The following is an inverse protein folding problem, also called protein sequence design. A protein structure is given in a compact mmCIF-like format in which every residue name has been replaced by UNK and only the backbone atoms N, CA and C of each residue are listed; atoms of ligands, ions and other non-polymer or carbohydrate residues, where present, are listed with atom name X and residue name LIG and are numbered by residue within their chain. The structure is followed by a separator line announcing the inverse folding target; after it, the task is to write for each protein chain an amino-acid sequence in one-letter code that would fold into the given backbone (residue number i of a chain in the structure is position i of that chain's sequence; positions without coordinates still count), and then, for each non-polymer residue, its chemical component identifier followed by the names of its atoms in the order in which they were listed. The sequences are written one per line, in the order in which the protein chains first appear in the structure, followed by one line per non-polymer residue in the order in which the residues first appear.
data_IF_186219617210
#
_entry.id   IF_186219617210
#
_cell.length_a   1.000
_cell.length_b   1.000
_cell.length_c   1.000
_cell.angle_alpha   90.00
_cell.angle_beta   90.00
_cell.angle_gamma   90.00
#
_symmetry.space_group_name_H-M   'P 1'
#
loop_
_entity.id
_entity.type
_entity.pdbx_description
1 polymer ?
#
# COMPACT_ATOMS: atom_id res chain seq x y z
N UNK A 1 43.15 4.21 15.12
CA UNK A 1 43.16 3.78 13.68
C UNK A 1 41.90 4.77 13.41
N UNK A 2 41.50 5.78 12.69
CA UNK A 2 40.84 7.06 11.71
C UNK A 2 39.33 6.64 11.69
N UNK A 3 38.32 7.11 12.11
CA UNK A 3 37.01 6.91 11.56
C UNK A 3 37.14 8.82 11.10
N UNK A 4 36.89 8.57 9.59
CA UNK A 4 37.19 9.67 8.72
C UNK A 4 35.39 9.76 8.70
N UNK A 5 34.37 10.66 9.38
CA UNK A 5 33.43 11.47 8.42
C UNK A 5 33.57 12.15 7.31
N UNK A 6 32.83 11.64 6.81
CA UNK A 6 32.19 12.19 5.05
C UNK A 6 31.52 13.22 5.20
N UNK A 7 31.64 14.47 4.83
CA UNK A 7 31.14 16.03 4.99
C UNK A 7 30.31 15.67 3.69
N UNK A 8 29.05 15.37 3.39
CA UNK A 8 28.45 15.85 2.22
C UNK A 8 28.38 17.83 2.25
N UNK A 9 29.13 18.46 1.79
CA UNK A 9 28.80 20.27 1.61
C UNK A 9 27.78 20.82 0.71
N UNK A 10 26.52 21.38 1.15
CA UNK A 10 25.91 22.22 0.16
C UNK A 10 26.32 22.85 -0.69
N UNK A 11 25.63 22.64 -2.37
CA UNK A 11 25.32 23.53 -3.63
C UNK A 11 24.04 23.55 -3.80
N UNK A 12 23.69 25.13 -2.78
CA UNK A 12 22.94 25.57 -3.17
C UNK A 12 23.08 26.64 -4.58
N UNK A 13 22.21 26.59 -5.62
CA UNK A 13 21.73 28.04 -6.68
C UNK A 13 21.51 27.51 -7.91
N UNK A 14 20.30 27.42 -8.53
CA UNK A 14 19.53 28.29 -9.31
C UNK A 14 20.53 28.47 -9.99
N UNK A 15 19.89 27.91 -11.71
CA UNK A 15 19.61 28.72 -12.99
C UNK A 15 18.78 27.51 -13.70
N UNK A 16 18.08 28.31 -14.70
CA UNK A 16 17.51 27.92 -15.68
C UNK A 16 16.70 26.68 -16.40
N UNK A 17 15.38 26.74 -15.76
CA UNK A 17 13.94 26.32 -16.49
C UNK A 17 14.37 26.55 -18.03
N UNK A 18 15.08 25.07 -18.75
CA UNK A 18 14.91 24.89 -20.12
C UNK A 18 15.27 23.37 -20.33
N UNK A 19 14.69 22.48 -19.90
CA UNK A 19 14.21 20.97 -19.62
C UNK A 19 12.79 20.56 -19.83
N UNK A 20 11.81 20.95 -19.60
CA UNK A 20 10.70 20.30 -19.82
C UNK A 20 9.85 21.07 -21.34
N UNK A 21 10.08 20.45 -22.44
CA UNK A 21 9.63 20.25 -23.30
C UNK A 21 9.79 19.61 -24.61
N UNK A 22 10.48 18.04 -24.52
CA UNK A 22 9.49 17.21 -24.82
C UNK A 22 9.14 15.94 -24.43
N UNK A 23 8.41 15.36 -24.14
CA UNK A 23 7.64 13.68 -24.45
C UNK A 23 6.75 13.61 -25.23
N UNK A 24 6.78 13.13 -26.62
CA UNK A 24 5.72 12.81 -26.96
C UNK A 24 4.67 11.78 -26.98
N UNK A 25 3.01 12.06 -26.42
CA UNK A 25 2.29 10.92 -26.45
C UNK A 25 2.84 9.94 -26.91
N UNK A 26 2.38 8.87 -25.92
CA UNK A 26 2.21 7.08 -26.43
C UNK A 26 1.13 7.21 -25.78
N UNK A 27 0.02 7.13 -26.41
CA UNK A 27 -1.36 6.51 -25.93
C UNK A 27 -1.21 5.17 -26.21
N UNK A 28 -1.09 4.15 -24.46
CA UNK A 28 -0.60 3.07 -24.04
C UNK A 28 -2.73 2.41 -23.46
N UNK A 29 -3.17 2.59 -24.96
CA UNK A 29 -4.47 1.55 -25.10
C UNK A 29 -4.61 0.86 -23.69
N UNK A 30 -5.99 1.21 -22.89
CA UNK A 30 -6.19 0.45 -21.68
C UNK A 30 -7.24 -1.09 -22.55
N UNK A 31 -6.24 -2.09 -22.25
CA UNK A 31 -7.08 -3.47 -22.10
C UNK A 31 -7.02 -4.10 -20.77
N UNK A 32 -7.55 -4.25 -20.02
CA UNK A 32 -7.77 -5.35 -18.86
C UNK A 32 -7.88 -6.59 -19.76
N UNK A 33 -6.57 -7.55 -19.48
CA UNK A 33 -6.75 -8.71 -19.72
C UNK A 33 -7.52 -9.92 -18.39
N UNK A 34 -8.19 -10.28 -18.59
CA UNK A 34 -8.82 -11.54 -18.18
C UNK A 34 -8.40 -12.58 -19.01
N UNK A 35 -8.10 -13.54 -18.47
CA UNK A 35 -7.17 -14.78 -19.26
C UNK A 35 -8.48 -16.14 -19.24
N UNK A 36 -9.05 -16.75 -20.22
CA UNK A 36 -9.51 -18.00 -20.39
C UNK A 36 -10.13 -17.79 -21.61
N UNK A 37 -9.22 -18.73 -22.67
CA UNK A 37 -10.30 -19.98 -23.48
C UNK A 37 -9.11 -20.22 -24.60
N UNK A 38 -8.72 -21.44 -24.58
CA UNK A 38 -8.45 -22.13 -25.87
C UNK A 38 -9.59 -22.37 -26.27
N UNK A 39 -9.51 -22.70 -27.73
CA UNK A 39 -10.66 -23.63 -28.62
C UNK A 39 -10.73 -23.74 -30.09
N UNK A 40 -9.95 -24.18 -30.52
CA UNK A 40 -10.06 -24.52 -31.91
C UNK A 40 -11.52 -24.13 -32.82
N UNK A 41 -11.70 -24.05 -34.12
CA UNK A 41 -12.80 -23.26 -35.04
C UNK A 41 -13.58 -24.71 -35.45
N UNK A 42 -15.05 -24.22 -34.86
CA UNK A 42 -16.32 -25.04 -35.46
C UNK A 42 -17.22 -23.88 -36.14
N UNK A 43 -17.78 -24.44 -37.53
CA UNK A 43 -18.65 -23.64 -38.25
C UNK A 43 -20.08 -23.30 -37.68
N UNK A 44 -19.88 -21.80 -38.70
CA UNK A 44 -21.56 -21.34 -38.58
C UNK A 44 -22.23 -22.16 -38.67
N UNK A 45 -23.43 -21.53 -37.84
CA UNK A 45 -24.85 -22.38 -38.63
C UNK A 45 -25.86 -21.00 -37.99
N UNK A 46 -26.71 -20.50 -38.64
CA UNK A 46 -27.73 -19.70 -38.53
C UNK A 46 -28.77 -19.87 -37.67
N UNK A 47 -29.48 -18.81 -36.80
CA UNK A 47 -30.91 -19.47 -36.53
C UNK A 47 -31.25 -18.48 -35.65
N UNK A 48 -32.77 -18.29 -35.85
CA UNK A 48 -33.66 -17.09 -36.31
C UNK A 48 -33.88 -16.56 -34.94
N UNK A 49 -34.09 -14.98 -35.36
CA UNK A 49 -34.34 -14.26 -34.05
C UNK A 49 -35.87 -13.92 -34.49
N UNK A 50 -36.36 -14.66 -32.96
CA UNK A 50 -37.62 -14.36 -33.24
C UNK A 50 -37.77 -13.36 -31.22
N UNK A 51 -38.18 -12.18 -31.56
CA UNK A 51 -38.27 -11.65 -30.46
C UNK A 51 -39.64 -12.07 -29.52
N UNK A 52 -39.42 -11.84 -28.21
CA UNK A 52 -40.36 -11.52 -27.60
C UNK A 52 -39.80 -10.89 -25.96
N UNK A 53 -40.95 -10.00 -26.25
CA UNK A 53 -40.95 -8.91 -24.79
C UNK A 53 -41.62 -9.99 -23.51
N UNK A 54 -41.66 -8.86 -22.35
CA UNK A 54 -41.88 -9.55 -21.43
C UNK A 54 -41.33 -10.95 -20.27
N UNK A 55 -40.47 -9.89 -20.01
CA UNK A 55 -40.31 -10.89 -18.77
C UNK A 55 -39.92 -9.59 -17.49
N UNK A 56 -40.53 -9.42 -16.49
CA UNK A 56 -40.53 -8.39 -15.58
C UNK A 56 -39.22 -8.94 -14.67
N UNK A 57 -38.21 -7.70 -13.62
CA UNK A 57 -37.27 -7.68 -13.59
C UNK A 57 -37.44 -8.34 -11.84
N UNK A 58 -37.80 -9.44 -12.17
CA UNK A 58 -37.17 -10.42 -10.46
C UNK A 58 -35.95 -10.12 -9.71
N UNK A 59 -35.42 -9.18 -8.90
CA UNK A 59 -34.71 -9.05 -8.42
C UNK A 59 -34.35 -10.10 -7.38
N UNK A 60 -33.68 -10.92 -7.76
CA UNK A 60 -32.74 -12.03 -7.24
C UNK A 60 -31.65 -11.12 -6.48
N UNK A 61 -31.52 -11.08 -5.45
CA UNK A 61 -30.15 -10.78 -4.50
C UNK A 61 -29.97 -11.92 -4.50
N UNK A 62 -28.96 -12.11 -5.64
CA UNK A 62 -27.63 -12.85 -5.34
C UNK A 62 -27.04 -12.37 -4.64
N UNK A 63 -27.03 -13.27 -2.95
CA UNK A 63 -25.58 -13.14 -2.08
C UNK A 63 -24.52 -13.52 -2.88
N UNK A 64 -23.48 -12.46 -3.24
CA UNK A 64 -22.53 -12.60 -3.73
C UNK A 64 -21.61 -12.66 -2.50
N UNK A 65 -20.84 -14.17 -2.92
CA UNK A 65 -20.10 -14.68 -2.36
C UNK A 65 -18.76 -14.01 -2.16
N UNK A 66 -17.75 -14.22 -1.44
CA UNK A 66 -16.54 -13.55 -1.07
C UNK A 66 -15.89 -14.29 -1.95
N UNK A 67 -14.62 -13.81 -2.60
CA UNK A 67 -13.91 -14.27 -3.71
C UNK A 67 -12.63 -15.28 -3.29
N UNK A 68 -12.31 -16.40 -3.64
CA UNK A 68 -11.08 -16.74 -3.44
C UNK A 68 -10.28 -17.13 -4.48
N UNK A 69 -8.83 -16.59 -3.76
CA UNK A 69 -7.72 -17.29 -5.42
C UNK A 69 -7.38 -17.88 -4.96
N UNK A 70 -6.29 -18.84 -5.96
CA UNK A 70 -5.93 -19.71 -5.81
C UNK A 70 -4.13 -19.11 -5.52
N UNK A 71 -3.46 -19.49 -4.74
CA UNK A 71 -1.95 -19.38 -4.78
C UNK A 71 -1.02 -19.75 -4.90
N UNK A 72 -0.71 -20.99 -5.69
CA UNK A 72 -0.13 -22.42 -5.46
C UNK A 72 -0.71 -23.81 -5.53
N UNK A 73 -1.68 -23.83 -5.84
CA UNK A 73 -2.59 -24.78 -5.02
C UNK A 73 -3.59 -24.57 -3.79
N UNK A 74 -3.50 -23.44 -3.19
CA UNK A 74 -3.34 -23.02 -2.25
C UNK A 74 -5.15 -21.77 -1.87
N UNK A 75 -6.16 -22.39 -1.89
CA UNK A 75 -7.41 -21.29 -2.42
C UNK A 75 -7.64 -20.83 -0.64
N UNK A 76 -7.58 -19.16 -0.89
CA UNK A 76 -7.26 -18.16 0.04
C UNK A 76 -8.51 -17.22 -0.12
N UNK A 77 -9.37 -16.50 0.29
CA UNK A 77 -10.51 -15.99 0.10
C UNK A 77 -9.87 -14.11 0.48
N UNK A 78 -10.01 -13.42 -0.77
CA UNK A 78 -9.71 -12.28 -0.57
C UNK A 78 -11.06 -11.54 -1.01
N UNK A 79 -10.41 -10.34 -0.38
CA UNK A 79 -11.80 -8.99 -0.53
C UNK A 79 -11.51 -8.05 -1.55
N UNK A 80 -12.20 -7.98 -2.22
CA UNK A 80 -11.79 -6.80 -3.60
C UNK A 80 -12.63 -5.23 -3.32
N UNK A 81 -12.56 -4.11 -4.02
CA UNK A 81 -13.31 -3.18 -3.92
C UNK A 81 -14.83 -3.42 -4.19
N UNK A 82 -14.98 -4.29 -5.10
CA UNK A 82 -16.41 -4.29 -4.98
C UNK A 82 -17.14 -5.44 -4.25
N UNK A 83 -16.62 -5.66 -3.57
CA UNK A 83 -17.38 -5.94 -1.85
C UNK A 83 -18.03 -4.71 -0.89
N UNK A 84 -17.27 -4.36 -1.27
CA UNK A 84 -17.44 -2.39 -0.11
C UNK A 84 -17.14 -1.30 -1.64
N UNK A 85 -18.37 -1.47 -2.20
CA UNK A 85 -18.29 0.01 -3.19
C UNK A 85 -18.30 1.18 -2.45
N UNK A 86 -18.09 1.95 -3.24
CA UNK A 86 -17.96 3.22 -2.33
C UNK A 86 -19.22 4.29 -1.52
N UNK A 87 -20.52 3.81 -1.93
CA UNK A 87 -21.38 4.08 -1.09
C UNK A 87 -21.96 3.84 -0.25
N UNK A 88 -21.45 2.02 -0.15
CA UNK A 88 -21.50 1.62 1.22
C UNK A 88 -20.81 1.47 1.83
N UNK A 89 -19.26 2.06 2.28
CA UNK A 89 -18.70 1.89 2.91
C UNK A 89 -18.30 3.86 3.55
N UNK A 90 -19.22 4.35 2.95
CA UNK A 90 -19.74 5.97 3.03
C UNK A 90 -20.43 6.03 3.88
N UNK A 91 -21.85 5.12 4.01
CA UNK A 91 -22.59 5.09 4.48
C UNK A 91 -22.41 4.54 6.29
N UNK A 92 -21.08 3.21 6.18
CA UNK A 92 -20.95 2.66 7.00
C UNK A 92 -20.16 3.35 7.81
N UNK A 93 -19.73 4.24 7.49
CA UNK A 93 -18.86 5.53 8.24
C UNK A 93 -19.06 6.75 8.16
N UNK A 94 -20.78 7.10 7.57
CA UNK A 94 -21.26 8.55 7.96
C UNK A 94 -20.86 9.46 9.13
N UNK A 95 -20.98 8.85 10.36
CA UNK A 95 -21.01 8.95 11.59
C UNK A 95 -20.01 9.18 12.27
N UNK A 96 -18.66 8.18 11.85
CA UNK A 96 -17.48 8.63 12.12
C UNK A 96 -16.24 10.05 11.41
N UNK A 97 -15.45 10.04 12.33
CA UNK A 97 -14.30 10.84 12.12
C UNK A 97 -12.83 10.15 12.32
N UNK A 98 -12.28 10.19 11.19
CA UNK A 98 -11.04 9.08 11.21
C UNK A 98 -10.04 10.28 11.42
N UNK A 99 -9.25 10.09 12.31
CA UNK A 99 -8.37 10.98 13.20
C UNK A 99 -7.04 10.24 12.40
N UNK A 100 -6.08 10.72 11.46
CA UNK A 100 -5.10 9.81 11.31
C UNK A 100 -3.84 10.86 12.01
N UNK A 101 -3.15 9.96 13.08
CA UNK A 101 -2.13 10.65 13.94
C UNK A 101 -0.83 10.43 13.11
N UNK A 102 0.29 10.99 12.51
CA UNK A 102 1.16 11.49 11.77
C UNK A 102 1.08 11.43 10.27
N UNK A 103 1.92 11.82 9.60
CA UNK A 103 1.49 12.50 8.36
C UNK A 103 2.99 12.28 7.51
N UNK A 104 3.56 10.76 7.85
CA UNK A 104 4.61 10.42 6.76
C UNK A 104 4.33 9.66 5.59
N UNK A 105 5.13 8.93 4.61
CA UNK A 105 4.70 8.47 3.57
C UNK A 105 3.09 7.75 3.78
N UNK A 106 2.66 6.78 5.02
CA UNK A 106 1.72 5.61 4.73
C UNK A 106 0.17 6.80 5.25
N UNK A 107 0.68 8.10 6.08
CA UNK A 107 0.12 9.35 7.27
C UNK A 107 -0.43 9.95 6.03
N UNK A 108 0.32 10.48 4.61
CA UNK A 108 -0.42 11.23 3.99
C UNK A 108 -1.08 10.73 2.73
N UNK A 109 -0.68 8.73 2.36
CA UNK A 109 -1.33 8.19 1.45
C UNK A 109 -2.35 7.85 1.70
N UNK A 110 -2.75 7.17 2.70
CA UNK A 110 -3.70 6.72 3.25
C UNK A 110 -4.89 8.00 3.70
N UNK A 111 -4.32 8.78 4.04
CA UNK A 111 -5.53 9.99 4.29
C UNK A 111 -6.30 10.97 3.35
N UNK A 112 -5.01 10.99 2.26
CA UNK A 112 -5.86 11.60 1.22
C UNK A 112 -6.50 10.79 0.28
N UNK A 113 -6.08 9.52 0.01
CA UNK A 113 -7.15 8.25 -0.55
C UNK A 113 -8.34 8.02 0.01
N UNK A 114 -8.65 8.29 1.52
CA UNK A 114 -9.37 8.25 2.20
C UNK A 114 -10.48 9.57 1.96
N UNK A 115 -10.04 10.91 1.97
CA UNK A 115 -10.35 11.74 1.75
C UNK A 115 -11.41 12.20 0.32
N UNK A 116 -10.18 11.54 -0.79
CA UNK A 116 -11.31 11.84 -2.24
C UNK A 116 -11.88 10.71 -2.08
N UNK A 117 -12.22 9.52 -1.48
CA UNK A 117 -13.14 8.80 -1.36
C UNK A 117 -14.33 9.13 -0.35
N UNK A 118 -14.35 10.04 -0.10
CA UNK A 118 -15.36 11.17 0.77
C UNK A 118 -15.67 10.95 2.41
N UNK A 119 -14.72 9.90 2.93
CA UNK A 119 -14.26 9.66 4.32
C UNK A 119 -14.50 11.17 5.23
N UNK A 120 -14.70 11.41 6.13
CA UNK A 120 -14.64 12.50 7.46
C UNK A 120 -13.08 11.90 7.78
N UNK A 121 -12.28 12.58 7.10
CA UNK A 121 -10.55 12.77 7.75
C UNK A 121 -10.55 13.86 8.75
N UNK A 122 -9.60 13.88 9.39
CA UNK A 122 -8.55 14.73 10.23
C UNK A 122 -7.12 14.12 10.56
N UNK A 123 -6.50 14.91 10.82
CA UNK A 123 -4.99 15.09 10.69
C UNK A 123 -4.56 15.51 12.22
N UNK A 124 -4.19 14.79 12.94
CA UNK A 124 -3.41 14.94 14.01
C UNK A 124 -1.66 15.46 13.95
N UNK A 125 -1.36 16.10 14.33
CA UNK A 125 0.14 16.82 14.66
C UNK A 125 0.76 17.51 15.20
N UNK A 126 2.16 17.37 15.68
CA UNK A 126 2.87 18.32 16.35
C UNK A 126 3.10 20.16 15.32
N UNK A 127 2.03 20.81 15.94
CA UNK A 127 1.98 21.97 15.14
C UNK A 127 3.64 22.37 14.63
N UNK A 128 3.70 23.53 13.83
CA UNK A 128 4.48 24.06 13.13
C UNK A 128 5.54 23.22 12.71
N UNK A 129 5.63 22.05 12.62
CA UNK A 129 6.66 20.63 12.37
C UNK A 129 6.19 21.24 10.68
N UNK A 130 7.80 20.11 9.88
CA UNK A 130 7.46 19.79 8.86
C UNK A 130 6.13 19.37 8.04
N UNK A 131 5.70 17.93 8.65
CA UNK A 131 5.02 17.46 8.38
C UNK A 131 3.38 18.22 8.26
N UNK A 132 3.46 19.08 9.56
CA UNK A 132 2.39 20.23 9.36
C UNK A 132 2.18 21.19 8.22
N UNK A 133 3.51 21.62 7.61
CA UNK A 133 3.66 22.00 6.65
C UNK A 133 3.12 21.45 5.66
N UNK A 134 3.62 20.24 5.52
CA UNK A 134 3.69 19.34 4.64
C UNK A 134 1.68 18.86 4.53
N UNK A 135 0.91 18.92 5.78
CA UNK A 135 -0.57 18.71 5.24
C UNK A 135 -0.87 20.26 4.91
N UNK A 136 -0.30 21.26 4.99
CA UNK A 136 -1.08 22.82 4.86
C UNK A 136 -1.04 22.47 3.36
N UNK A 137 0.71 22.30 2.82
CA UNK A 137 0.19 22.18 1.23
C UNK A 137 -0.78 21.41 0.58
N UNK A 138 -0.81 20.30 1.54
CA UNK A 138 -2.05 18.74 0.85
C UNK A 138 -3.56 19.53 0.77
N UNK A 139 -3.97 20.52 1.76
CA UNK A 139 -5.33 21.29 1.81
C UNK A 139 -5.85 21.06 3.19
N UNK A 140 -5.28 20.54 3.66
CA UNK A 140 -5.64 20.18 5.54
C UNK A 140 -5.38 21.94 6.12
N UNK A 141 -6.96 21.76 6.77
CA UNK A 141 -7.23 23.18 7.37
C UNK A 141 -6.76 23.22 8.91
N UNK A 142 -5.95 24.29 9.40
CA UNK A 142 -6.07 24.21 10.69
C UNK A 142 -7.38 24.60 11.59
N UNK A 143 -7.87 23.92 12.76
CA UNK A 143 -8.93 24.24 13.20
C UNK A 143 -10.22 23.70 12.47
N UNK A 144 -9.79 22.86 11.32
CA UNK A 144 -11.21 21.88 10.65
C UNK A 144 -10.88 20.88 10.54
N UNK A 145 -9.66 20.54 10.09
CA UNK A 145 -9.29 19.07 9.26
C UNK A 145 -7.88 18.96 9.86
N UNK A 146 -7.01 19.81 10.38
CA UNK A 146 -5.46 19.78 10.71
C UNK A 146 -5.76 20.26 12.28
N UNK A 147 -5.05 19.39 13.16
CA UNK A 147 -5.41 19.76 14.71
C UNK A 147 -4.12 19.05 15.53
N UNK A 148 -3.84 19.72 16.51
CA UNK A 148 -2.75 19.28 17.33
C UNK A 148 -2.95 18.02 18.06
N UNK A 149 -2.17 17.00 18.10
CA UNK A 149 -2.37 15.25 18.70
C UNK A 149 -3.47 15.17 19.18
N UNK A 150 -3.40 15.26 20.34
CA UNK A 150 -4.42 15.36 21.65
C UNK A 150 -6.19 15.77 20.86
N UNK A 151 -5.53 17.10 20.59
CA UNK A 151 -7.42 17.85 19.75
C UNK A 151 -7.93 16.86 18.84
N UNK A 152 -7.40 16.03 17.92
CA UNK A 152 -7.56 15.05 16.71
C UNK A 152 -7.71 14.03 17.25
N UNK A 153 -7.01 13.65 18.64
CA UNK A 153 -7.62 12.27 19.37
C UNK A 153 -8.77 11.74 20.16
N UNK A 154 -8.88 13.52 20.40
CA UNK A 154 -10.61 13.48 21.24
C UNK A 154 -11.30 13.45 20.33
N UNK A 155 -11.29 14.12 18.97
CA UNK A 155 -12.42 14.10 17.80
C UNK A 155 -12.97 12.97 17.31
N UNK A 156 -11.56 11.98 16.84
CA UNK A 156 -11.88 10.96 16.50
C UNK A 156 -12.52 9.66 16.93
N UNK A 157 -13.46 9.12 15.93
CA UNK A 157 -14.08 7.88 16.48
C UNK A 157 -13.43 6.73 16.39
N UNK A 158 -12.04 6.97 14.89
CA UNK A 158 -11.32 5.74 14.46
C UNK A 158 -10.02 6.39 14.48
N UNK A 159 -9.13 5.89 15.29
CA UNK A 159 -7.59 6.48 15.56
C UNK A 159 -7.12 5.42 14.61
N UNK A 160 -6.01 6.26 13.22
CA UNK A 160 -5.17 6.10 12.61
C UNK A 160 -3.77 6.18 13.42
N UNK A 161 -3.10 5.38 13.53
CA UNK A 161 -1.75 5.51 14.23
C UNK A 161 -0.60 4.91 13.06
N UNK A 162 -0.29 5.88 12.55
CA UNK A 162 0.83 6.44 11.70
C UNK A 162 2.00 7.26 11.98
N UNK A 163 1.70 7.01 13.06
CA UNK A 163 3.35 7.56 13.54
C UNK A 163 4.82 6.21 13.11
N UNK A 164 5.57 6.54 13.05
CA UNK A 164 6.45 5.55 13.10
C UNK A 164 6.84 4.56 14.89
N UNK A 165 7.37 3.35 15.08
CA UNK A 165 7.02 2.77 15.53
C UNK A 165 7.81 3.29 16.92
N UNK A 166 8.76 4.15 16.82
CA UNK A 166 9.31 4.61 18.28
C UNK A 166 8.58 5.43 18.44
N UNK A 167 8.03 6.47 17.56
CA UNK A 167 7.36 7.60 18.46
C UNK A 167 5.82 6.98 18.78
N UNK A 168 5.13 6.11 18.29
CA UNK A 168 4.31 5.32 18.42
C UNK A 168 4.41 5.28 19.91
N UNK A 169 5.29 4.20 20.36
CA UNK A 169 6.13 4.09 22.30
C UNK A 169 6.04 5.73 22.49
N UNK A 170 6.82 6.33 21.96
CA UNK A 170 6.93 7.41 22.67
C UNK A 170 5.56 8.52 23.71
N UNK A 171 4.82 8.43 22.20
CA UNK A 171 3.46 9.48 22.51
C UNK A 171 2.57 8.38 23.09
N UNK A 172 2.54 7.40 23.33
CA UNK A 172 1.29 6.12 23.64
C UNK A 172 0.98 6.88 24.92
N UNK A 173 1.00 7.76 26.09
CA UNK A 173 0.49 8.07 27.55
C UNK A 173 -0.13 9.17 26.85
N UNK A 174 0.17 9.90 25.94
CA UNK A 174 -0.78 11.24 24.86
C UNK A 174 -2.11 10.02 24.18
N UNK A 175 -2.16 9.29 23.75
CA UNK A 175 -3.19 8.62 23.24
C UNK A 175 -4.15 7.97 24.40
N UNK A 176 -3.61 6.98 25.54
CA UNK A 176 -4.53 6.40 26.43
C UNK A 176 -5.89 7.56 27.01
N UNK A 177 -5.77 8.33 27.22
CA UNK A 177 -6.64 8.79 27.99
C UNK A 177 -7.92 9.14 26.75
N UNK A 178 -7.50 8.85 25.55
CA UNK A 178 -8.90 9.32 24.59
C UNK A 178 -8.88 8.01 23.74
N UNK A 179 -8.21 6.91 24.23
CA UNK A 179 -9.03 5.35 23.72
C UNK A 179 -9.99 5.14 24.58
N UNK A 180 -11.25 5.76 24.21
CA UNK A 180 -12.55 5.51 24.94
C UNK A 180 -13.35 4.32 24.62
N UNK A 181 -14.20 3.49 25.13
CA UNK A 181 -15.25 2.88 24.72
C UNK A 181 -15.60 3.46 23.54
N UNK A 182 -15.92 2.20 22.92
CA UNK A 182 -16.68 2.37 21.09
C UNK A 182 -15.81 3.01 20.18
N UNK A 183 -14.56 3.19 20.43
CA UNK A 183 -13.45 3.47 19.37
C UNK A 183 -13.08 2.48 18.73
N UNK A 184 -12.03 3.00 17.52
CA UNK A 184 -11.19 1.59 16.79
C UNK A 184 -10.15 2.23 17.02
N UNK A 185 -8.86 1.31 16.92
CA UNK A 185 -7.46 1.93 16.90
C UNK A 185 -6.97 1.08 15.73
N UNK A 186 -6.34 1.57 14.65
CA UNK A 186 -5.90 1.34 13.64
C UNK A 186 -4.28 1.41 13.28
N UNK A 187 -3.86 0.30 13.09
CA UNK A 187 -2.45 0.46 12.50
C UNK A 187 -2.26 -0.10 11.37
N UNK A 188 -1.09 0.05 10.31
CA UNK A 188 -0.46 -0.13 9.35
C UNK A 188 0.64 -0.88 9.56
N UNK A 189 1.28 -1.60 10.73
CA UNK A 189 2.13 -1.99 10.62
C UNK A 189 2.06 -2.47 12.10
N UNK A 190 2.06 -4.24 12.92
CA UNK A 190 1.35 -4.59 13.95
C UNK A 190 2.82 -4.71 15.13
N UNK A 191 3.92 -3.74 14.74
CA UNK A 191 5.33 -3.93 15.22
C UNK A 191 4.58 -3.74 16.85
N UNK A 192 4.24 -2.68 16.73
CA UNK A 192 3.67 -1.92 18.75
C UNK A 192 3.17 -3.11 19.17
N UNK A 193 2.15 -3.61 18.86
CA UNK A 193 0.99 -4.23 19.45
C UNK A 193 2.06 -5.90 19.39
N UNK A 194 2.65 -6.38 18.41
CA UNK A 194 3.02 -7.42 18.75
C UNK A 194 4.42 -7.08 19.67
N UNK A 195 5.20 -6.59 19.88
CA UNK A 195 6.49 -6.04 20.76
C UNK A 195 5.37 -4.96 21.80
N UNK A 196 4.71 -5.90 22.45
CA UNK A 196 4.06 -4.46 23.53
C UNK A 196 4.61 -4.68 24.52
N UNK A 197 5.39 -5.70 24.89
CA UNK A 197 6.28 -5.86 26.47
C UNK A 197 7.49 -4.78 26.08
N UNK A 198 7.85 -4.83 25.22
CA UNK A 198 9.17 -3.61 24.84
C UNK A 198 8.57 -2.11 24.62
N UNK A 199 7.14 -2.24 23.65
CA UNK A 199 6.81 -0.98 23.24
C UNK A 199 6.30 -0.22 24.68
N UNK A 200 5.42 -1.19 25.13
CA UNK A 200 3.98 -0.74 26.31
C UNK A 200 3.23 -0.02 25.47
N UNK A 201 2.74 0.09 24.30
CA UNK A 201 1.76 0.01 23.45
C UNK A 201 0.94 -0.87 24.02
N UNK A 202 -0.35 -0.77 24.57
CA UNK A 202 -1.49 -1.72 25.37
C UNK A 202 -2.66 -0.38 25.19
N UNK A 203 -3.28 -1.41 23.91
CA UNK A 203 -4.71 -0.91 24.04
C UNK A 203 -5.57 -1.42 24.95
N UNK A 204 -6.44 -0.17 25.61
CA UNK A 204 -7.39 -0.90 26.33
C UNK A 204 -8.34 -2.27 25.63
N UNK A 205 -9.10 -2.61 26.73
CA UNK A 205 -9.27 -3.50 26.42
C UNK A 205 -10.85 -3.32 25.66
N UNK A 206 -11.45 -2.20 25.87
CA UNK A 206 -13.30 -1.91 25.71
C UNK A 206 -13.20 -1.20 24.16
N UNK A 207 -12.38 -1.58 23.38
CA UNK A 207 -11.83 -0.74 22.24
C UNK A 207 -11.72 -1.90 20.77
N UNK A 208 -12.39 -1.55 19.32
CA UNK A 208 -11.46 -2.63 18.51
C UNK A 208 -9.96 -2.26 18.37
N UNK A 209 -9.36 -3.02 18.10
CA UNK A 209 -7.92 -2.60 17.54
C UNK A 209 -7.71 -3.51 16.21
N UNK A 210 -7.71 -3.13 15.22
CA UNK A 210 -7.05 -3.66 13.55
C UNK A 210 -5.83 -2.89 12.99
N UNK A 211 -5.12 -3.37 12.31
CA UNK A 211 -4.79 -3.33 11.39
C UNK A 211 -5.28 -3.37 9.92
N UNK A 212 -4.90 -2.54 8.90
CA UNK A 212 -4.89 -2.67 7.56
C UNK A 212 -3.04 -2.25 6.90
N UNK A 213 -2.76 -3.01 6.63
CA UNK A 213 -1.36 -3.31 5.98
C UNK A 213 -0.72 -2.95 4.47
N UNK A 214 -1.03 -2.00 3.72
CA UNK A 214 -0.28 -1.81 2.05
C UNK A 214 0.95 -2.14 2.17
N UNK A 215 0.96 -3.01 1.13
CA UNK A 215 2.35 -3.91 0.91
C UNK A 215 3.04 -3.21 -0.36
N UNK A 216 3.56 -1.86 0.30
CA UNK A 216 4.23 -1.14 -0.12
C UNK A 216 4.25 0.15 0.58
N UNK A 217 5.34 1.19 0.15
CA UNK A 217 5.50 2.70 0.54
C UNK A 217 4.10 3.52 0.78
N UNK A 218 3.72 4.40 1.50
CA UNK A 218 2.85 5.16 1.25
C UNK A 218 3.02 6.20 0.05
N UNK A 219 3.71 6.29 -0.32
CA UNK A 219 3.61 7.25 -1.95
C UNK A 219 3.46 6.83 -2.82
N UNK A 220 3.54 5.09 -3.14
CA UNK A 220 2.96 3.79 -3.98
C UNK A 220 1.82 3.92 -3.82
N UNK A 221 1.16 3.63 -2.01
CA UNK A 221 -0.47 3.64 -2.26
C UNK A 221 -1.38 5.12 -2.53
N UNK A 222 -0.85 5.79 -2.46
CA UNK A 222 -0.86 7.58 -3.37
C UNK A 222 -1.35 8.20 -5.07
N UNK A 223 0.01 7.73 -5.26
CA UNK A 223 0.27 7.31 -6.77
C UNK A 223 -0.30 6.13 -7.29
N UNK A 224 -0.54 4.55 -7.01
CA UNK A 224 -1.11 3.98 -7.66
C UNK A 224 -2.78 4.49 -7.00
N UNK A 225 -3.43 4.85 -7.05
CA UNK A 225 -4.94 5.49 -6.30
C UNK A 225 -4.92 6.66 -7.34
N UNK A 226 -4.01 7.30 -7.71
CA UNK A 226 -4.26 8.42 -8.73
C UNK A 226 -4.58 7.68 -9.88
N UNK A 227 -4.03 6.72 -9.97
CA UNK A 227 -3.73 6.13 -11.22
C UNK A 227 -4.57 5.30 -11.94
N UNK A 228 -5.51 5.10 -10.71
CA UNK A 228 -6.93 4.07 -10.37
C UNK A 228 -6.66 2.35 -10.40
N UNK A 229 -5.26 2.45 -9.81
CA UNK A 229 -4.68 0.82 -9.65
C UNK A 229 -4.59 1.08 -8.29
N UNK A 230 -3.88 0.29 -7.34
CA UNK A 230 -3.70 0.16 -6.17
C UNK A 230 -2.57 -1.28 -5.76
N UNK A 231 -2.14 -0.78 -4.54
CA UNK A 231 -1.51 -2.18 -3.77
C UNK A 231 -2.33 -2.95 -2.83
N UNK A 232 -1.90 -3.99 -3.20
CA UNK A 232 -2.87 -5.04 -2.23
C UNK A 232 -2.02 -4.69 -0.33
N UNK A 233 -3.51 -5.20 0.25
CA UNK A 233 -2.77 -5.25 1.66
C UNK A 233 -3.45 -6.21 2.14
N UNK A 234 -2.66 -6.32 3.69
CA UNK A 234 -3.06 -7.49 4.20
C UNK A 234 -4.24 -6.58 5.76
N UNK A 235 -5.15 -7.52 6.40
CA UNK A 235 -6.03 -7.00 7.71
C UNK A 235 -5.70 -7.94 8.27
N UNK A 236 -5.56 -7.70 9.72
CA UNK A 236 -5.81 -8.47 11.04
C UNK A 236 -7.08 -7.58 12.01
N UNK A 237 -7.67 -8.53 12.64
CA UNK A 237 -7.88 -8.38 13.81
C UNK A 237 -7.33 -8.62 15.26
N UNK A 238 -6.89 -7.81 16.03
CA UNK A 238 -6.19 -7.96 17.26
C UNK A 238 -7.18 -7.89 18.39
N UNK A 239 -8.33 -7.45 18.39
CA UNK A 239 -9.47 -7.47 19.74
C UNK A 239 -10.45 -7.03 18.62
N UNK A 240 -11.89 -7.41 18.89
CA UNK A 240 -13.09 -7.07 18.58
C UNK A 240 -13.86 -7.30 19.76
N UNK A 241 -14.26 -6.05 19.85
CA UNK A 241 -15.07 -5.39 21.14
C UNK A 241 -16.24 -5.54 20.55
N UNK A 242 -16.78 -4.66 19.19
CA UNK A 242 -18.17 -4.10 18.60
C UNK A 242 -19.06 -5.54 17.62
N UNK A 243 -17.61 -6.43 17.13
CA UNK A 243 -18.38 -7.40 16.49
C UNK A 243 -18.38 -6.89 15.05
N UNK A 244 -17.76 -5.75 14.57
CA UNK A 244 -17.46 -5.19 13.32
C UNK A 244 -16.27 -5.19 13.31
N UNK A 245 -15.43 -5.50 13.71
CA UNK A 245 -13.69 -5.33 13.59
C UNK A 245 -13.29 -5.56 12.12
N UNK A 246 -13.87 -6.67 11.62
CA UNK A 246 -13.41 -7.12 10.54
C UNK A 246 -14.01 -6.02 9.14
N UNK A 247 -15.54 -5.90 9.21
CA UNK A 247 -15.98 -5.37 8.13
C UNK A 247 -15.32 -3.61 8.27
N UNK A 248 -14.99 -3.09 9.70
CA UNK A 248 -14.41 -1.82 9.56
C UNK A 248 -12.94 -2.35 8.64
N UNK A 249 -12.39 -3.09 9.04
CA UNK A 249 -10.61 -3.48 8.41
C UNK A 249 -11.19 -3.32 6.42
N UNK A 250 -12.01 -4.46 6.36
CA UNK A 250 -11.95 -4.80 5.26
C UNK A 250 -12.24 -3.17 4.59
N UNK A 251 -13.61 -2.30 4.74
CA UNK A 251 -13.81 -1.61 4.68
C UNK A 251 -12.76 -0.12 4.33
N UNK A 252 -12.20 0.05 5.51
CA UNK A 252 -11.05 1.39 5.13
C UNK A 252 -10.16 0.81 4.58
N UNK A 253 -9.95 -0.64 4.50
CA UNK A 253 -8.75 -1.00 3.59
C UNK A 253 -9.31 -1.05 1.99
N UNK A 254 -10.44 -0.95 1.63
CA UNK A 254 -10.89 -0.43 0.22
C UNK A 254 -10.90 1.15 0.51
N UNK A 255 -11.48 1.74 1.38
CA UNK A 255 -11.38 3.61 1.19
C UNK A 255 -9.91 4.03 1.33
N UNK A 256 -8.73 3.57 1.64
CA UNK A 256 -7.64 3.90 1.66
C UNK A 256 -7.07 3.55 -0.18
N UNK A 257 -7.15 2.58 -0.54
CA UNK A 257 -7.25 2.39 -2.11
C UNK A 257 -6.30 1.00 -2.76
N UNK A 258 -6.46 0.22 -1.59
CA UNK A 258 -6.12 -1.01 -1.57
C UNK A 258 -6.55 -2.08 -3.18
N UNK A 259 -5.68 -2.74 -3.56
CA UNK A 259 -5.97 -3.48 -5.01
C UNK A 259 -6.83 -4.48 -4.69
N UNK A 260 -6.35 -5.69 -3.75
CA UNK A 260 -7.64 -6.51 -3.10
C UNK A 260 -6.86 -6.70 -1.46
N UNK A 261 -7.31 -7.04 -0.24
CA UNK A 261 -7.25 -7.61 0.73
C UNK A 261 -7.15 -8.72 1.02
N UNK A 262 -6.28 -9.59 1.90
CA UNK A 262 -6.25 -11.11 2.10
C UNK A 262 -6.13 -11.24 4.24
N UNK A 263 -6.50 -11.85 4.54
CA UNK A 263 -6.62 -11.93 6.08
C UNK A 263 -5.03 -12.44 6.18
N UNK A 264 -4.54 -11.76 7.73
CA UNK A 264 -3.30 -12.27 8.82
C UNK A 264 -3.81 -12.09 10.10
N UNK A 265 -2.38 -12.06 11.01
CA UNK A 265 -2.43 -12.42 12.06
C UNK A 265 -1.23 -11.05 12.39
N UNK A 266 -1.98 -9.84 13.81
CA UNK A 266 -0.70 -9.09 14.06
C UNK A 266 0.90 -9.30 14.05
N UNK A 267 1.07 -10.39 14.41
CA UNK A 267 2.30 -11.21 14.62
C UNK A 267 3.04 -12.06 13.15
N UNK A 268 1.77 -12.72 12.44
CA UNK A 268 2.47 -13.21 11.00
C UNK A 268 2.68 -11.97 9.94
N UNK A 269 1.75 -11.00 10.28
CA UNK A 269 2.36 -9.90 9.28
C UNK A 269 3.48 -8.90 9.60
N UNK A 270 3.99 -8.42 11.14
CA UNK A 270 4.88 -8.41 11.48
C UNK A 270 6.67 -9.23 11.29
N UNK A 271 6.31 -10.18 11.69
CA UNK A 271 7.51 -11.35 10.79
C UNK A 271 7.79 -11.30 9.79
N UNK A 272 6.72 -11.28 8.76
CA UNK A 272 6.54 -11.43 7.33
C UNK A 272 7.26 -9.82 6.48
N UNK A 273 6.63 -9.11 7.25
CA UNK A 273 7.07 -7.28 6.91
C UNK A 273 8.78 -7.06 7.00
N UNK A 274 8.87 -7.84 8.70
CA UNK A 274 10.21 -7.08 9.05
C UNK A 274 11.03 -8.13 8.09
N UNK A 275 11.19 -9.56 7.75
CA UNK A 275 11.54 -9.84 7.28
C UNK A 275 11.86 -9.68 5.80
N UNK A 276 10.74 -9.39 4.98
CA UNK A 276 10.73 -9.25 3.64
C UNK A 276 11.46 -7.40 3.34
N UNK A 277 11.47 -6.67 4.21
CA UNK A 277 12.20 -5.33 3.84
C UNK A 277 13.91 -5.67 4.34
N UNK A 278 14.29 -6.56 5.15
CA UNK A 278 15.64 -6.53 5.24
C UNK A 278 16.24 -7.81 4.11
N UNK A 279 15.01 -8.50 3.72
CA UNK A 279 15.29 -9.64 2.36
C UNK A 279 15.28 -8.95 1.10
N UNK A 280 14.19 -9.29 0.00
CA UNK A 280 14.46 -9.23 -1.34
C UNK A 280 13.78 -7.69 -1.81
N UNK A 281 12.83 -7.07 -0.52
CA UNK A 281 11.96 -6.18 -0.72
C UNK A 281 13.20 -4.66 -1.03
N UNK A 282 13.79 -4.74 0.22
CA UNK A 282 14.87 -3.59 0.26
C UNK A 282 16.73 -3.81 0.86
N UNK A 283 16.79 -4.39 1.79
CA UNK A 283 18.14 -5.19 2.36
C UNK A 283 19.01 -5.78 1.46
N UNK A 284 18.67 -7.06 1.17
CA UNK A 284 19.52 -7.60 -0.14
C UNK A 284 19.42 -7.49 -0.90
N UNK A 285 18.50 -6.90 -1.81
CA UNK A 285 18.91 -6.34 -3.04
C UNK A 285 19.18 -4.64 -3.35
N UNK A 286 19.91 -4.05 -2.25
CA UNK A 286 20.85 -3.34 -1.51
C UNK A 286 22.38 -3.83 -1.84
N UNK A 287 22.16 -4.71 -0.92
CA UNK A 287 23.79 -5.68 -1.11
C UNK A 287 24.03 -6.02 -2.14
N UNK A 288 22.99 -6.81 -2.82
CA UNK A 288 23.65 -7.60 -4.29
C UNK A 288 23.98 -6.52 -5.11
N UNK A 289 23.01 -5.52 -5.68
CA UNK A 289 23.85 -4.23 -6.52
C UNK A 289 24.79 -3.90 -5.70
N UNK A 290 25.40 -3.35 -4.67
CA UNK A 290 26.52 -2.73 -3.97
C UNK A 290 27.78 -3.94 -4.64
N UNK A 291 27.39 -4.72 -4.29
CA UNK A 291 28.64 -5.84 -4.39
C UNK A 291 28.87 -6.18 -5.72
N UNK A 292 28.30 -6.41 -6.45
CA UNK A 292 28.01 -6.38 -8.09
C UNK A 292 28.98 -5.47 -8.88
N UNK A 293 28.44 -3.78 -8.53
CA UNK A 293 29.11 -2.93 -8.80
C UNK A 293 30.32 -2.51 -8.10
N UNK A 294 30.77 -2.41 -7.15
CA UNK A 294 32.20 -3.04 -6.59
C UNK A 294 32.96 -3.96 -7.47
N UNK A 295 33.00 -4.70 -7.91
CA UNK A 295 33.50 -5.89 -8.15
C UNK A 295 34.08 -5.56 -10.04
N UNK A 296 32.29 -5.40 -10.33
CA UNK A 296 32.58 -4.42 -11.71
C UNK A 296 33.88 -3.22 -11.56
N UNK A 297 33.63 -2.16 -10.64
CA UNK A 297 34.62 -1.44 -9.97
C UNK A 297 36.23 -1.80 -9.92
N UNK A 298 36.52 -2.94 -9.46
CA UNK A 298 37.96 -3.16 -9.06
C UNK A 298 38.54 -3.55 -9.90
N UNK A 299 37.69 -4.08 -11.62
CA UNK A 299 38.10 -4.73 -12.65
C UNK A 299 37.95 -3.74 -13.43
N UNK A 300 38.21 -2.38 -13.44
CA UNK A 300 38.27 -1.19 -14.49
C UNK A 300 37.23 -0.79 -15.06
N UNK A 301 35.65 -1.79 -15.10
CA UNK A 301 34.81 -1.07 -15.77
C UNK A 301 34.42 0.29 -14.99
N UNK A 302 33.69 1.40 -16.31
CA UNK A 302 33.27 2.99 -15.48
C UNK A 302 32.43 2.50 -15.13
N UNK A 303 32.08 3.75 -14.15
CA UNK A 303 30.67 4.12 -13.51
C UNK A 303 29.48 3.68 -14.31
N UNK A 304 29.42 4.08 -15.02
CA UNK A 304 28.07 4.15 -16.28
C UNK A 304 28.50 2.42 -16.44
N UNK A 305 29.23 2.19 -16.73
CA UNK A 305 28.99 0.51 -17.20
C UNK A 305 28.52 -0.14 -16.35
N UNK A 306 29.27 -0.26 -14.92
CA UNK A 306 28.76 -0.79 -13.68
C UNK A 306 27.45 -0.32 -13.10
N UNK A 307 27.16 0.56 -13.39
CA UNK A 307 25.84 0.98 -13.03
C UNK A 307 24.84 0.46 -13.73
N UNK A 308 24.94 0.57 -14.97
CA UNK A 308 24.11 -0.10 -15.77
C UNK A 308 24.21 -1.45 -15.88
N UNK A 309 24.91 -2.44 -16.15
CA UNK A 309 25.15 -4.45 -15.30
C UNK A 309 24.81 -4.42 -13.99
N UNK A 310 24.02 -3.13 -13.76
CA UNK A 310 23.37 -3.55 -12.08
C UNK A 310 22.24 -3.05 -12.07
N UNK A 311 22.20 -1.95 -11.46
CA UNK A 311 20.79 -1.51 -11.28
C UNK A 311 19.97 -0.89 -12.46
N UNK A 312 20.60 -0.60 -13.64
CA UNK A 312 19.23 -0.16 -14.35
C UNK A 312 18.75 -1.37 -15.47
N UNK A 313 19.74 -2.36 -15.57
CA UNK A 313 19.14 -3.38 -16.26
C UNK A 313 18.51 -4.52 -15.64
N UNK A 314 18.95 -4.60 -14.20
CA UNK A 314 18.15 -4.95 -13.59
C UNK A 314 16.47 -4.19 -13.33
N UNK A 315 15.89 -3.22 -13.41
CA UNK A 315 14.71 -2.33 -12.61
C UNK A 315 14.21 -1.99 -13.67
N UNK A 316 14.63 -1.86 -15.04
CA UNK A 316 14.28 -0.82 -15.88
C UNK A 316 14.23 -1.75 -16.90
N UNK A 317 14.93 -3.21 -17.59
CA UNK A 317 14.98 -4.48 -18.21
C UNK A 317 14.27 -5.41 -17.75
N UNK A 318 14.88 -6.40 -17.05
CA UNK A 318 14.53 -7.84 -16.14
C UNK A 318 13.30 -7.77 -15.45
N UNK A 319 13.55 -7.21 -14.17
CA UNK A 319 12.61 -6.97 -13.46
C UNK A 319 11.19 -7.01 -13.37
N UNK A 320 10.67 -6.09 -14.52
CA UNK A 320 9.97 -5.51 -15.67
C UNK A 320 8.54 -6.75 -15.97
N UNK A 321 9.49 -7.87 -16.79
CA UNK A 321 9.62 -9.04 -16.70
C UNK A 321 8.99 -9.81 -16.18
N UNK A 322 9.58 -9.88 -15.05
CA UNK A 322 9.22 -10.80 -13.54
C UNK A 322 7.69 -10.28 -13.30
N UNK A 323 7.55 -8.86 -13.16
CA UNK A 323 6.21 -8.39 -12.93
C UNK A 323 5.22 -8.77 -13.97
N UNK A 324 5.17 -8.48 -15.03
CA UNK A 324 4.14 -8.68 -16.01
C UNK A 324 4.25 -10.81 -16.29
N UNK A 325 5.16 -11.30 -15.93
CA UNK A 325 5.02 -13.18 -16.19
C UNK A 325 5.62 -13.71 -15.40
N UNK A 326 6.41 -12.72 -14.48
CA UNK A 326 7.15 -14.24 -13.49
C UNK A 326 8.14 -14.38 -13.82
N UNK A 327 9.25 -15.33 -12.89
CA UNK A 327 10.54 -15.53 -13.26
C UNK A 327 10.95 -16.15 -14.54
N UNK A 328 10.43 -17.33 -14.56
CA UNK A 328 10.47 -18.12 -16.27
C UNK A 328 10.63 -17.69 -17.25
N UNK A 329 9.32 -16.46 -17.17
CA UNK A 329 9.49 -15.65 -18.73
C UNK A 329 10.15 -14.74 -18.61
N UNK A 330 10.85 -13.85 -17.16
CA UNK A 330 12.38 -13.39 -17.69
C UNK A 330 13.48 -14.35 -18.03
N UNK A 331 13.70 -15.48 -17.79
CA UNK A 331 14.74 -16.36 -18.43
C UNK A 331 14.39 -16.53 -19.84
N UNK A 332 13.39 -16.73 -19.94
CA UNK A 332 12.80 -17.06 -21.36
C UNK A 332 12.65 -16.16 -22.66
N UNK A 333 13.01 -14.95 -21.78
CA UNK A 333 13.42 -13.62 -22.46
C UNK A 333 14.49 -13.25 -23.14
N UNK A 334 15.30 -14.19 -22.18
CA UNK A 334 16.90 -13.53 -22.41
C UNK A 334 17.35 -14.65 -23.06
N UNK A 335 19.09 -14.36 -23.35
CA UNK A 335 20.00 -15.00 -24.32
C UNK A 335 20.33 -16.66 -23.53
N UNK A 336 20.63 -18.00 -24.93
CA UNK A 336 20.59 -19.02 -24.26
C UNK A 336 22.43 -18.42 -22.98
N UNK A 337 23.19 -18.01 -23.41
CA UNK A 337 23.87 -17.44 -22.93
C UNK A 337 23.94 -16.90 -21.31
N UNK A 338 22.94 -15.85 -21.45
CA UNK A 338 22.61 -15.33 -20.01
C UNK A 338 22.15 -16.23 -19.38
N UNK A 339 21.26 -17.34 -19.85
CA UNK A 339 20.38 -18.44 -19.18
C UNK A 339 21.50 -19.40 -18.35
N UNK A 340 21.97 -20.09 -19.33
CA UNK A 340 23.65 -21.00 -18.90
C UNK A 340 24.28 -19.80 -17.83
N UNK A 341 24.58 -18.76 -17.58
CA UNK A 341 25.42 -18.12 -16.87
C UNK A 341 24.89 -18.02 -15.71
N UNK A 342 23.16 -17.91 -15.40
CA UNK A 342 22.70 -17.85 -14.52
C UNK A 342 22.16 -18.33 -13.58
N UNK A 343 22.23 -20.37 -14.23
CA UNK A 343 21.36 -21.50 -14.27
C UNK A 343 22.19 -22.41 -13.59
N UNK A 344 23.32 -22.83 -14.40
CA UNK A 344 24.43 -23.43 -14.46
C UNK A 344 25.63 -23.11 -13.41
#
# INVERSE_FOLDING_TARGET
MNFTRFFFRSLSRSSNAAFLKQQRHVIVGSKSYSILKSSTPRKAVSVKVNTLNDLKHSHSNQIRTMKTLDFGGTKEVVYERSDWPKEKFQEFFKNDTIAVIGYGPQGSGQSLNARDNGLNIIIGLREGGRSWNEALADGWVPGKTLFPIEEALKKGTIIFNLLSDAAQKELWPKFVPHLTKGKTLYFSHGFSIVFKDETHVIPPKDIDVIMVAPKGSGRTVRSLFLDKRGINSSIAIFQDVSGKAKDTAVALGVAIGSGYLYETTFEREVFSDLFGERGVLMGAIQGLFLAQYEVLRSRGHTPSEAFNETVEEATQSLYPLIGANGMDWMYAACSTTAQRGALD
#
